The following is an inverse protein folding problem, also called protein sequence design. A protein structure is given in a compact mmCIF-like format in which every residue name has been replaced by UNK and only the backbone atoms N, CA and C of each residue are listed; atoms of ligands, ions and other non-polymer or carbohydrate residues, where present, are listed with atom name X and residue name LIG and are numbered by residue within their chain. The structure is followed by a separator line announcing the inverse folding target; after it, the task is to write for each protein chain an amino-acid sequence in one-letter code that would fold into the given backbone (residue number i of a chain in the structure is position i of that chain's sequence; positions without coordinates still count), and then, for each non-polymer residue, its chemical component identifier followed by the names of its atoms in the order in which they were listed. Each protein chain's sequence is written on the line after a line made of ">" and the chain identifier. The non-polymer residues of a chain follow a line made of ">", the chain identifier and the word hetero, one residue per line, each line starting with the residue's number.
data_IF_640022064019
#
_entry.id   IF_640022064019
#
_cell.length_a   1.000
_cell.length_b   1.000
_cell.length_c   1.000
_cell.angle_alpha   90.00
_cell.angle_beta   90.00
_cell.angle_gamma   90.00
#
_symmetry.space_group_name_H-M   'P 1'
#
loop_
_entity.id
_entity.type
_entity.pdbx_description
1 polymer ?
#
# COMPACT_ATOMS: atom_id res chain seq x y z
N UNK A 1 -5.60 -7.60 -3.28
CA UNK A 1 -7.03 -7.19 -3.94
C UNK A 1 -8.13 -7.61 -2.67
N UNK A 2 -8.08 -8.25 -1.82
CA UNK A 2 -9.12 -8.64 -1.45
C UNK A 2 -9.19 -7.42 -0.06
N UNK A 3 -8.81 -6.30 -0.03
CA UNK A 3 -8.13 -5.25 1.53
C UNK A 3 -9.24 -4.05 0.32
N UNK A 4 -9.02 -3.90 -1.19
CA UNK A 4 -9.13 -2.59 -1.43
C UNK A 4 -10.54 -2.72 -1.88
N UNK A 5 -11.26 -4.12 -2.12
CA UNK A 5 -12.77 -4.26 -2.66
C UNK A 5 -13.05 -3.94 -1.16
N UNK A 6 -12.44 -4.94 0.17
CA UNK A 6 -13.27 -4.32 1.63
C UNK A 6 -13.57 -2.93 2.16
N UNK A 7 -12.85 -2.13 1.83
CA UNK A 7 -12.36 -0.26 2.55
C UNK A 7 -13.44 -0.19 1.21
N UNK A 8 -14.08 -0.23 0.08
CA UNK A 8 -15.15 0.24 -0.69
C UNK A 8 -16.67 -0.15 0.37
N UNK A 9 -16.79 -1.37 0.38
CA UNK A 9 -17.76 -2.14 1.04
C UNK A 9 -17.77 -1.34 2.58
N UNK A 10 -16.97 -1.27 3.18
CA UNK A 10 -17.04 -0.64 4.21
C UNK A 10 -17.38 1.10 4.12
N UNK A 11 -16.69 1.63 3.30
CA UNK A 11 -17.81 2.70 2.88
C UNK A 11 -19.23 3.04 2.56
N UNK A 12 -19.49 1.94 1.62
CA UNK A 12 -20.75 1.75 0.94
C UNK A 12 -21.57 1.59 2.36
N UNK A 13 -21.22 1.22 3.25
CA UNK A 13 -22.38 0.36 4.11
C UNK A 13 -22.29 1.67 5.44
N UNK A 14 -21.92 2.52 5.16
CA UNK A 14 -21.71 4.34 6.07
C UNK A 14 -20.84 4.05 6.93
N UNK A 15 -19.75 3.27 7.70
CA UNK A 15 -18.61 3.58 8.07
C UNK A 15 -18.19 4.99 7.49
N UNK A 16 -17.67 5.96 8.74
CA UNK A 16 -17.23 7.09 8.46
C UNK A 16 -15.24 6.81 8.68
N UNK A 17 -15.08 5.84 9.23
CA UNK A 17 -13.51 5.27 9.94
C UNK A 17 -13.02 3.96 9.70
N UNK A 18 -12.30 3.79 8.63
CA UNK A 18 -11.62 1.89 8.67
C UNK A 18 -10.45 2.13 8.83
N UNK A 19 -9.70 1.48 9.65
CA UNK A 19 -8.67 1.10 10.39
C UNK A 19 -8.06 -0.32 9.09
N UNK A 20 -6.99 -0.25 8.53
CA UNK A 20 -6.41 -0.61 7.77
C UNK A 20 -4.88 -1.34 8.37
N UNK A 21 -4.52 -2.52 9.52
CA UNK A 21 -3.65 -2.69 10.07
C UNK A 21 -2.67 -4.09 9.28
N UNK A 22 -1.33 -3.61 9.33
CA UNK A 22 -0.51 -4.58 8.39
C UNK A 22 0.07 -5.27 9.80
N UNK A 23 0.71 -6.59 9.33
CA UNK A 23 1.74 -6.86 9.95
C UNK A 23 2.92 -6.80 9.77
N UNK A 24 3.53 -5.41 9.65
CA UNK A 24 5.01 -5.51 9.71
C UNK A 24 6.21 -6.20 8.87
N UNK A 25 5.84 -6.79 7.99
CA UNK A 25 6.39 -7.46 7.35
C UNK A 25 6.35 -7.79 5.72
N UNK A 26 7.54 -7.04 4.90
CA UNK A 26 7.98 -7.25 3.41
C UNK A 26 6.64 -6.31 2.75
N UNK A 27 7.35 -5.20 1.83
CA UNK A 27 6.84 -4.51 1.09
C UNK A 27 4.88 -3.85 0.58
N UNK A 28 4.45 -4.44 1.96
CA UNK A 28 2.43 -4.00 1.95
C UNK A 28 2.48 -3.26 2.30
N UNK A 29 3.92 -2.30 2.96
CA UNK A 29 3.50 -0.84 3.35
C UNK A 29 3.16 0.16 2.37
N UNK A 30 4.06 0.17 1.11
CA UNK A 30 3.47 0.69 0.18
C UNK A 30 1.97 0.26 -0.77
N UNK A 31 2.15 -1.05 -0.55
CA UNK A 31 0.36 -0.90 -1.23
C UNK A 31 -0.37 -0.28 -0.10
N UNK A 32 -0.64 -0.02 1.06
CA UNK A 32 -1.59 0.45 2.46
C UNK A 32 -1.57 1.53 2.41
N UNK A 33 -0.32 2.15 1.91
CA UNK A 33 -0.19 3.86 1.17
C UNK A 33 -1.31 4.01 0.68
N UNK A 34 -1.08 3.80 -0.81
CA UNK A 34 -1.50 3.63 -1.79
C UNK A 34 -3.68 3.72 -1.68
N UNK A 35 -3.11 2.99 -0.26
CA UNK A 35 -5.32 2.91 0.10
C UNK A 35 -6.40 3.53 1.34
N UNK A 36 -4.97 4.44 1.81
CA UNK A 36 -5.88 4.97 3.17
C UNK A 36 -5.48 7.02 2.94
N UNK A 37 -6.30 7.44 3.65
CA UNK A 37 -5.81 8.72 3.42
C UNK A 37 -5.38 9.23 4.33
N UNK A 38 -5.28 8.14 5.34
CA UNK A 38 -3.68 8.97 6.24
C UNK A 38 -2.84 7.59 6.83
N UNK A 39 -1.43 7.74 6.84
CA UNK A 39 -0.87 7.02 6.83
C UNK A 39 0.01 6.64 8.14
N UNK A 40 -0.39 6.11 9.36
CA UNK A 40 -0.24 6.10 10.78
C UNK A 40 0.86 5.28 10.81
N UNK A 41 2.68 5.52 10.94
CA UNK A 41 3.71 4.81 11.27
C UNK A 41 3.49 4.45 12.94
N UNK A 42 3.60 3.50 13.35
CA UNK A 42 3.46 2.63 14.81
C UNK A 42 4.89 2.51 15.22
N UNK A 43 5.79 2.95 16.27
CA UNK A 43 6.86 2.35 16.13
C UNK A 43 7.26 2.22 18.03
N UNK A 44 8.09 1.22 18.44
CA UNK A 44 8.40 1.07 19.56
C UNK A 44 9.88 1.67 19.87
N UNK A 45 9.51 2.19 21.45
CA UNK A 45 10.96 2.73 21.81
C UNK A 45 11.26 1.36 22.81
N UNK A 46 13.15 1.89 23.05
CA UNK A 46 13.81 0.49 23.47
C UNK A 46 14.48 -0.15 22.68
N UNK A 47 14.67 -0.65 21.28
CA UNK A 47 14.25 -1.74 20.34
C UNK A 47 15.96 -1.27 19.91
N UNK A 48 16.78 -0.43 20.28
CA UNK A 48 18.24 -0.57 20.67
C UNK A 48 18.57 0.81 19.28
N UNK A 49 18.32 0.22 18.31
CA UNK A 49 18.67 1.19 17.01
C UNK A 49 17.37 1.53 15.84
N UNK A 50 16.57 2.45 16.69
CA UNK A 50 15.22 3.14 16.29
C UNK A 50 15.25 3.34 14.66
N UNK A 51 15.77 3.93 14.44
CA UNK A 51 16.38 4.60 13.01
C UNK A 51 17.02 4.21 12.00
N UNK A 52 17.74 2.59 12.65
CA UNK A 52 18.50 1.82 11.57
C UNK A 52 18.09 1.04 10.84
N UNK A 53 16.86 0.33 11.98
CA UNK A 53 15.76 -0.76 11.45
C UNK A 53 14.51 -0.09 10.67
N UNK A 54 14.46 0.79 10.43
CA UNK A 54 13.71 1.59 9.83
C UNK A 54 13.86 1.75 8.30
N UNK A 55 13.38 1.43 7.21
CA UNK A 55 13.54 1.74 5.54
C UNK A 55 13.21 2.92 6.03
N UNK A 56 13.87 4.23 5.34
CA UNK A 56 13.91 5.42 4.93
C UNK A 56 12.34 5.48 4.30
N UNK A 57 12.21 4.85 3.07
CA UNK A 57 10.59 4.83 2.64
C UNK A 57 9.86 5.35 3.34
N UNK A 58 9.57 4.49 4.12
CA UNK A 58 8.07 4.07 4.87
C UNK A 58 8.16 5.37 5.93
N UNK A 59 9.28 6.09 6.30
CA UNK A 59 9.22 7.00 6.95
C UNK A 59 8.68 8.34 6.35
N UNK A 60 9.10 8.22 4.66
CA UNK A 60 8.73 9.49 4.00
C UNK A 60 7.13 9.63 3.90
N UNK A 61 6.72 7.94 3.67
CA UNK A 61 5.28 7.76 3.24
C UNK A 61 4.34 8.35 4.41
N UNK A 62 4.91 8.40 5.74
CA UNK A 62 4.12 8.47 6.92
C UNK A 62 3.99 10.24 7.06
N UNK A 63 2.61 9.81 7.53
CA UNK A 63 1.51 11.54 7.72
C UNK A 63 1.65 11.95 9.10
N UNK A 64 1.57 10.70 9.89
CA UNK A 64 2.08 10.75 11.43
C UNK A 64 2.89 9.36 12.14
N UNK A 65 3.65 9.61 13.10
CA UNK A 65 4.61 9.09 13.56
C UNK A 65 4.07 8.86 15.14
N UNK A 66 3.94 7.41 15.42
CA UNK A 66 3.67 7.33 16.94
C UNK A 66 4.05 6.58 17.54
N UNK A 67 5.22 6.67 19.10
CA UNK A 67 6.40 6.42 19.96
C UNK A 67 5.34 5.22 20.64
N UNK A 68 5.07 4.11 21.04
CA UNK A 68 4.29 3.16 21.69
C UNK A 68 5.08 3.00 22.87
N UNK A 69 4.60 2.20 24.11
CA UNK A 69 4.99 2.09 25.37
C UNK A 69 5.68 2.94 25.90
N UNK A 70 5.13 4.34 25.72
CA UNK A 70 5.83 5.50 26.69
C UNK A 70 5.03 4.98 28.31
N UNK A 71 5.54 4.77 29.01
CA UNK A 71 4.94 3.96 29.97
C UNK A 71 6.15 3.52 31.08
N UNK A 72 5.88 3.97 32.11
CA UNK A 72 6.88 3.47 33.07
C UNK A 72 8.48 4.03 33.56
N UNK A 73 9.21 3.25 33.28
CA UNK A 73 10.78 3.04 33.01
C UNK A 73 11.15 3.41 31.10
N UNK A 74 10.22 3.32 30.97
CA UNK A 74 10.27 3.24 29.34
C UNK A 74 10.32 4.61 28.61
N UNK A 75 9.42 5.82 29.76
CA UNK A 75 8.94 6.95 29.29
C UNK A 75 10.67 8.03 28.48
N UNK A 76 11.31 7.83 29.18
CA UNK A 76 12.76 8.83 28.43
C UNK A 76 12.93 8.04 27.30
N UNK A 77 12.42 6.82 27.30
CA UNK A 77 13.31 6.57 25.86
C UNK A 77 12.22 6.55 24.88
N UNK A 78 11.38 6.57 25.07
CA UNK A 78 10.28 7.31 24.13
C UNK A 78 10.09 8.61 23.79
N UNK A 79 10.72 9.29 24.87
CA UNK A 79 10.57 10.76 24.22
C UNK A 79 11.91 10.69 23.36
N UNK A 80 12.93 10.14 23.79
CA UNK A 80 14.16 10.01 22.92
C UNK A 80 13.99 9.98 21.79
N UNK A 81 13.17 8.58 21.31
CA UNK A 81 12.96 7.81 20.28
C UNK A 81 12.19 8.99 19.24
N UNK A 82 11.09 9.69 20.21
CA UNK A 82 10.04 10.67 19.55
C UNK A 82 11.01 11.90 19.01
N UNK A 83 12.19 12.24 19.46
CA UNK A 83 13.16 13.28 19.26
C UNK A 83 13.99 13.21 17.91
N UNK A 84 14.22 12.08 18.11
CA UNK A 84 15.14 11.37 17.25
C UNK A 84 13.86 11.29 15.89
N UNK A 85 12.82 11.26 15.52
CA UNK A 85 12.32 10.66 14.77
C UNK A 85 11.95 12.65 14.12
N UNK A 86 11.10 12.89 14.88
CA UNK A 86 11.32 14.80 14.45
C UNK A 86 12.74 15.21 13.75
N UNK A 87 13.67 15.03 14.46
CA UNK A 87 15.05 15.29 13.54
C UNK A 87 15.03 14.66 11.91
N UNK A 88 14.83 13.57 12.02
CA UNK A 88 14.87 12.70 10.86
C UNK A 88 14.28 13.68 9.92
N UNK A 89 12.84 13.48 10.18
CA UNK A 89 11.84 14.17 9.53
C UNK A 89 12.40 15.40 8.53
N UNK A 90 13.13 16.17 9.60
CA UNK A 90 13.43 17.72 8.91
C UNK A 90 14.65 17.36 7.59
N UNK A 91 14.82 15.83 7.15
CA UNK A 91 15.90 15.58 6.28
C UNK A 91 15.02 15.37 5.45
N UNK A 92 14.05 15.38 5.19
CA UNK A 92 12.99 14.31 3.81
C UNK A 92 12.84 16.08 3.57
N UNK A 93 12.50 16.16 2.13
CA UNK A 93 11.78 16.87 1.59
C UNK A 93 10.24 17.08 2.17
N UNK A 94 9.50 18.56 1.61
CA UNK A 94 8.23 18.72 2.19
C UNK A 94 7.00 17.71 1.19
N UNK A 95 6.12 17.04 1.90
CA UNK A 95 5.46 16.56 1.28
C UNK A 95 4.30 16.70 0.10
N UNK A 96 4.09 16.14 -0.66
CA UNK A 96 2.51 16.60 -1.88
C UNK A 96 2.19 17.40 -0.95
N UNK A 97 1.45 17.16 0.06
CA UNK A 97 0.02 17.68 1.05
C UNK A 97 0.65 18.68 1.47
N UNK A 98 1.57 19.39 1.56
CA UNK A 98 2.13 20.31 2.39
C UNK A 98 2.36 20.32 3.65
N UNK A 99 1.37 18.99 4.21
CA UNK A 99 1.64 18.61 5.80
C UNK A 99 2.76 18.62 6.22
N UNK A 100 3.19 18.83 7.41
CA UNK A 100 4.92 18.26 7.99
C UNK A 100 3.92 17.13 8.89
N UNK A 101 4.57 15.70 9.11
CA UNK A 101 4.31 14.89 9.74
C UNK A 101 4.35 14.99 11.41
N UNK A 102 3.78 14.87 12.28
CA UNK A 102 3.88 14.87 13.68
C UNK A 102 4.26 14.10 14.35
N UNK A 103 4.93 13.97 15.34
CA UNK A 103 5.76 12.57 16.35
C UNK A 103 5.11 12.75 17.67
N UNK A 104 4.21 12.06 18.04
CA UNK A 104 4.00 11.72 19.37
C UNK A 104 3.82 10.32 19.85
N UNK A 105 4.38 10.11 21.20
CA UNK A 105 4.40 9.30 22.41
C UNK A 105 2.92 9.11 22.81
N UNK A 106 2.70 7.69 22.69
CA UNK A 106 1.66 6.90 23.17
C UNK A 106 2.04 5.46 24.29
N UNK A 107 0.76 5.66 25.03
CA UNK A 107 0.69 4.23 25.57
C UNK A 107 -0.55 3.61 25.26
N UNK A 108 -0.65 2.23 24.46
CA UNK A 108 -1.72 1.85 24.34
C UNK A 108 -2.28 1.07 25.91
N UNK A 109 -1.61 0.72 26.45
CA UNK A 109 -1.57 0.16 27.77
C UNK A 109 -2.72 0.60 28.76
N UNK A 110 -1.99 1.96 29.19
CA UNK A 110 -2.67 2.86 29.95
C UNK A 110 -3.51 3.86 29.31
N UNK A 111 -4.09 3.68 27.96
CA UNK A 111 -4.70 4.50 27.15
C UNK A 111 -4.07 6.54 27.22
N UNK A 112 -3.18 6.45 27.54
CA UNK A 112 -2.48 7.53 27.35
C UNK A 112 -1.66 8.29 25.79
N UNK A 113 -1.71 9.32 25.47
CA UNK A 113 -2.03 10.08 24.00
C UNK A 113 -2.94 9.28 23.09
N UNK A 114 -3.87 8.75 23.49
CA UNK A 114 -4.93 8.46 22.27
C UNK A 114 -5.55 9.19 21.63
N UNK A 115 -6.05 10.30 22.31
CA UNK A 115 -6.71 11.45 21.81
C UNK A 115 -5.95 12.46 20.82
N UNK A 116 -4.24 12.92 21.23
CA UNK A 116 -3.79 13.43 20.91
C UNK A 116 -3.61 13.12 19.38
N UNK A 117 -3.36 11.70 19.48
CA UNK A 117 -3.43 10.77 18.10
C UNK A 117 -4.71 11.20 17.19
N UNK A 118 -5.74 11.21 17.52
CA UNK A 118 -6.95 11.12 16.84
C UNK A 118 -7.06 12.15 16.44
N UNK A 119 -6.68 13.78 17.20
CA UNK A 119 -6.66 14.93 17.51
C UNK A 119 -5.96 15.67 16.02
N UNK A 120 -4.60 14.67 15.93
CA UNK A 120 -3.74 15.24 14.85
C UNK A 120 -4.63 14.34 13.37
N UNK A 121 -4.86 13.21 13.58
CA UNK A 121 -5.45 12.54 12.29
C UNK A 121 -6.75 13.94 11.92
N UNK A 122 -7.32 14.70 12.26
CA UNK A 122 -8.82 15.04 12.37
C UNK A 122 -7.64 16.28 11.95
N UNK A 123 -6.70 17.21 12.35
CA UNK A 123 -6.32 18.13 11.94
C UNK A 123 -5.57 17.71 10.60
N UNK A 124 -4.97 16.66 10.42
CA UNK A 124 -4.55 16.58 8.82
C UNK A 124 -5.60 16.40 7.75
N UNK A 125 -7.08 15.76 8.33
CA UNK A 125 -7.91 15.77 7.31
C UNK A 125 -8.09 17.04 7.04
N UNK A 126 -8.58 17.78 7.81
CA UNK A 126 -9.18 19.25 7.66
C UNK A 126 -8.41 19.91 7.01
N UNK A 127 -6.67 20.09 7.22
CA UNK A 127 -5.88 20.12 6.33
C UNK A 127 -5.59 20.16 5.22
N UNK A 128 -5.39 19.13 4.75
CA UNK A 128 -6.21 18.40 2.91
C UNK A 128 -6.67 18.67 2.68
N UNK A 129 -8.44 18.46 2.93
CA UNK A 129 -9.43 19.09 2.68
C UNK A 129 -9.89 20.40 1.88
N UNK A 130 -9.03 21.49 3.18
CA UNK A 130 -9.20 22.88 2.67
C UNK A 130 -8.19 23.18 1.72
N UNK A 131 -7.09 22.48 1.57
CA UNK A 131 -5.76 22.57 0.45
C UNK A 131 -6.20 21.94 -1.36
N UNK A 132 -7.49 20.53 -1.17
CA UNK A 132 -7.26 20.28 -1.84
C UNK A 132 -6.92 18.98 -2.23
N UNK A 133 -5.95 18.60 -1.58
CA UNK A 133 -5.21 17.55 -1.48
C UNK A 133 -5.85 15.87 -0.94
N UNK A 134 -6.55 15.97 -0.26
CA UNK A 134 -7.77 15.48 -0.16
C UNK A 134 -7.87 14.63 -1.49
N UNK A 135 -8.70 15.07 -1.85
CA UNK A 135 -9.58 14.73 -3.26
C UNK A 135 -8.66 14.12 -4.25
N UNK A 136 -7.56 15.02 -4.47
CA UNK A 136 -6.16 14.83 -5.09
C UNK A 136 -5.74 13.38 -4.92
N UNK A 137 -5.03 13.22 -3.75
CA UNK A 137 -4.67 11.84 -3.37
C UNK A 137 -5.76 10.81 -3.70
N UNK A 138 -7.56 10.51 -3.39
CA UNK A 138 -8.11 10.01 -3.48
C UNK A 138 -8.55 9.55 -4.92
N UNK A 139 -8.32 10.66 -6.26
CA UNK A 139 -7.98 10.45 -7.69
C UNK A 139 -7.19 9.61 -8.05
N UNK A 140 -5.98 9.77 -7.15
CA UNK A 140 -4.97 9.12 -7.90
C UNK A 140 -4.86 7.59 -7.11
N UNK A 141 -5.15 7.72 -6.10
CA UNK A 141 -5.75 6.22 -5.86
C UNK A 141 -6.47 5.36 -6.90
N UNK A 142 -7.26 6.18 -7.02
CA UNK A 142 -8.92 5.39 -8.14
C UNK A 142 -8.00 5.08 -9.30
N UNK A 143 -7.44 6.03 -10.19
CA UNK A 143 -6.72 5.38 -10.69
C UNK A 143 -5.74 4.27 -10.77
N UNK A 144 -5.08 4.39 -10.21
CA UNK A 144 -3.66 3.29 -9.63
C UNK A 144 -4.49 2.25 -9.41
N UNK A 145 -5.90 1.99 -8.98
CA UNK A 145 -6.66 1.01 -8.46
C UNK A 145 -7.25 0.28 -9.56
N UNK A 146 -7.47 1.48 -10.40
CA UNK A 146 -7.86 0.79 -12.08
C UNK A 146 -6.93 0.11 -13.28
N UNK A 147 -5.56 0.43 -13.03
CA UNK A 147 -4.54 -0.22 -13.63
C UNK A 147 -4.37 -0.95 -12.80
N UNK A 148 -4.54 -1.20 -11.48
CA UNK A 148 -4.30 -2.95 -10.61
C UNK A 148 -4.65 -3.85 -10.97
N UNK A 149 -5.84 -3.38 -11.04
CA UNK A 149 -7.45 -4.45 -11.32
C UNK A 149 -7.56 -5.19 -13.17
N UNK A 150 -6.79 -4.56 -14.10
CA UNK A 150 -6.71 -4.22 -15.18
C UNK A 150 -5.53 -5.09 -15.11
N UNK A 151 -4.36 -4.67 -14.60
CA UNK A 151 -3.39 -6.02 -14.77
C UNK A 151 -3.62 -7.19 -13.97
N UNK A 152 -4.44 -6.99 -12.63
CA UNK A 152 -4.67 -8.59 -12.18
C UNK A 152 -5.46 -9.26 -12.75
N UNK A 153 -6.75 -8.84 -13.32
CA UNK A 153 -7.76 -9.27 -13.69
C UNK A 153 -6.94 -10.08 -15.39
N UNK A 154 -5.95 -9.55 -16.50
CA UNK A 154 -5.37 -9.77 -17.22
C UNK A 154 -4.63 -11.43 -16.81
N UNK A 155 -3.81 -10.67 -15.89
CA UNK A 155 -2.84 -11.73 -15.27
C UNK A 155 -4.02 -13.04 -15.48
N UNK A 156 -4.80 -12.87 -14.17
CA UNK A 156 -5.60 -14.09 -13.59
C UNK A 156 -6.19 -14.91 -15.24
N UNK A 157 -6.76 -14.46 -15.81
CA UNK A 157 -7.41 -14.72 -17.49
C UNK A 157 -6.50 -15.63 -18.19
N UNK A 158 -5.36 -15.36 -18.20
CA UNK A 158 -3.91 -15.61 -19.05
C UNK A 158 -3.58 -16.81 -18.25
N UNK A 159 -3.33 -17.11 -17.24
CA UNK A 159 -2.76 -17.80 -16.77
C UNK A 159 -3.80 -19.17 -15.95
N UNK A 160 -4.78 -18.51 -15.59
CA UNK A 160 -5.80 -19.61 -15.98
C UNK A 160 -7.27 -19.88 -17.19
N UNK A 161 -6.24 -19.45 -18.23
CA UNK A 161 -6.75 -20.73 -19.77
C UNK A 161 -6.48 -21.79 -19.94
N UNK A 162 -7.69 -22.62 -19.89
CA UNK A 162 -6.73 -24.03 -19.96
C UNK A 162 -5.42 -24.24 -21.08
N UNK A 163 -6.12 -23.44 -22.32
CA UNK A 163 -4.74 -23.62 -23.32
C UNK A 163 -3.76 -23.16 -22.75
N UNK A 164 -3.50 -22.16 -22.15
CA UNK A 164 -2.25 -21.28 -22.00
C UNK A 164 -1.76 -22.77 -20.66
N UNK A 165 -2.42 -23.34 -19.60
CA UNK A 165 -2.20 -24.05 -18.53
C UNK A 165 -1.45 -25.29 -19.32
N UNK A 166 -2.02 -25.63 -20.09
CA UNK A 166 -1.54 -27.36 -20.58
C UNK A 166 -0.29 -26.63 -21.47
N UNK A 167 -0.02 -25.83 -22.01
CA UNK A 167 1.69 -25.69 -22.70
C UNK A 167 2.68 -24.87 -21.92
N UNK A 168 1.97 -24.28 -20.85
CA UNK A 168 2.86 -23.56 -19.96
C UNK A 168 4.44 -24.45 -19.05
N UNK A 169 3.78 -25.71 -18.81
CA UNK A 169 4.96 -26.63 -18.23
C UNK A 169 5.99 -26.90 -19.48
N UNK A 170 5.32 -27.20 -20.30
CA UNK A 170 6.16 -27.69 -21.67
C UNK A 170 7.13 -26.39 -22.34
N UNK A 171 6.71 -25.20 -22.52
CA UNK A 171 7.48 -23.91 -22.66
C UNK A 171 8.81 -23.77 -21.73
N UNK A 172 8.15 -23.69 -20.36
CA UNK A 172 9.00 -23.57 -19.31
C UNK A 172 10.31 -24.72 -19.53
N UNK A 173 10.11 -26.13 -20.04
CA UNK A 173 11.32 -26.57 -19.95
C UNK A 173 12.24 -26.30 -21.33
N UNK A 174 11.51 -26.09 -22.60
CA UNK A 174 12.53 -25.74 -23.85
C UNK A 174 12.98 -24.40 -23.37
N UNK A 175 12.57 -23.37 -22.48
CA UNK A 175 13.65 -22.21 -21.66
C UNK A 175 14.67 -22.92 -20.97
N UNK A 176 14.41 -23.91 -20.37
CA UNK A 176 14.99 -24.45 -19.40
C UNK A 176 16.58 -24.85 -19.82
N UNK A 177 15.80 -26.01 -20.91
CA UNK A 177 16.56 -26.11 -22.15
C UNK A 177 17.65 -25.65 -23.08
N UNK A 178 17.46 -24.31 -23.12
CA UNK A 178 18.17 -23.25 -23.55
C UNK A 178 17.79 -23.71 -25.69
N UNK A 179 16.00 -24.61 -25.66
CA UNK A 179 15.78 -24.31 -27.30
C UNK A 179 14.89 -23.47 -27.87
N UNK A 180 14.69 -22.61 -26.74
CA UNK A 180 14.23 -21.29 -27.51
C UNK A 180 14.64 -20.05 -26.59
N UNK A 181 14.63 -18.69 -26.82
CA UNK A 181 14.91 -18.03 -25.75
C UNK A 181 13.80 -17.63 -24.91
N UNK A 182 13.82 -16.72 -23.62
CA UNK A 182 12.62 -16.37 -23.24
C UNK A 182 11.23 -15.60 -23.33
N UNK A 183 12.34 -14.53 -24.33
CA UNK A 183 11.10 -13.62 -25.05
C UNK A 183 10.33 -14.24 -26.04
N UNK A 184 10.78 -15.40 -26.96
CA UNK A 184 10.08 -16.45 -27.77
C UNK A 184 8.98 -16.93 -26.88
N UNK A 185 9.63 -17.61 -26.08
CA UNK A 185 8.42 -18.12 -25.00
C UNK A 185 7.53 -17.34 -25.01
N UNK A 186 7.46 -15.75 -24.08
CA UNK A 186 7.00 -15.10 -23.53
C UNK A 186 5.55 -14.73 -24.98
N UNK A 187 6.52 -14.59 -25.98
CA UNK A 187 5.53 -14.14 -27.23
C UNK A 187 4.88 -14.84 -27.65
N UNK A 188 5.15 -16.23 -27.85
CA UNK A 188 3.69 -17.68 -28.16
C UNK A 188 3.09 -17.81 -27.44
N UNK A 189 3.33 -17.50 -25.38
CA UNK A 189 2.10 -17.59 -24.75
C UNK A 189 1.43 -16.59 -25.07
N UNK A 190 1.56 -15.28 -24.94
CA UNK A 190 0.92 -14.25 -25.64
C UNK A 190 -0.14 -14.35 -26.95
N UNK A 191 0.50 -14.60 -28.21
CA UNK A 191 0.12 -15.39 -29.39
C UNK A 191 -1.48 -16.05 -29.18
N UNK A 192 -1.08 -17.37 -28.42
CA UNK A 192 -1.88 -18.71 -28.42
C UNK A 192 -2.89 -17.68 -27.54
N UNK A 193 -2.93 -17.15 -26.18
CA UNK A 193 -4.00 -16.39 -25.80
C UNK A 193 -5.29 -15.55 -26.50
N UNK A 194 -3.88 -14.76 -27.38
CA UNK A 194 -4.77 -13.35 -28.27
C UNK A 194 -5.91 -14.04 -29.09
N UNK A 195 -5.01 -15.19 -29.87
CA UNK A 195 -5.81 -16.44 -30.68
C UNK A 195 -7.04 -17.02 -30.47
N UNK A 196 -7.24 -17.09 -29.13
CA UNK A 196 -8.27 -17.90 -28.43
C UNK A 196 -9.72 -16.64 -28.04
N UNK A 197 -9.42 -15.45 -27.92
CA UNK A 197 -9.69 -14.45 -27.38
C UNK A 197 -10.45 -14.16 -28.98
N UNK A 198 -10.40 -13.80 -29.84
CA UNK A 198 -10.84 -13.92 -31.25
C UNK A 198 -11.60 -15.00 -31.50
N UNK A 199 -11.76 -15.93 -31.39
CA UNK A 199 -12.61 -17.39 -31.45
C UNK A 199 -13.98 -16.79 -30.70
N UNK A 200 -13.86 -16.89 -29.48
CA UNK A 200 -14.69 -16.70 -28.48
C UNK A 200 -15.87 -15.46 -28.94
N UNK A 201 -15.90 -14.13 -29.70
CA UNK A 201 -16.66 -13.77 -29.85
C UNK A 201 -17.59 -14.33 -31.41
N UNK A 202 -18.91 -14.72 -31.08
CA UNK A 202 -19.84 -14.83 -32.25
C UNK A 202 -20.28 -13.44 -33.21
N UNK A 203 -19.67 -13.75 -33.99
CA UNK A 203 -19.57 -12.90 -35.17
C UNK A 203 -21.34 -12.23 -35.07
N UNK A 204 -21.57 -11.28 -34.39
CA UNK A 204 -23.12 -10.92 -34.55
C UNK A 204 -22.94 -10.05 -35.92
N UNK A 205 -23.57 -10.58 -37.29
CA UNK A 205 -23.56 -10.16 -38.67
C UNK A 205 -25.44 -10.04 -38.08
N UNK A 206 -25.74 -8.91 -38.18
CA UNK A 206 -26.72 -8.46 -38.67
C UNK A 206 -28.14 -9.21 -38.97
N UNK A 207 -29.28 -8.58 -37.97
CA UNK A 207 -30.05 -8.50 -39.20
C UNK A 207 -31.36 -7.15 -38.58
#
# INVERSE_FOLDING_TARGET
>A
DVYKRQIVLCEAAGFDTVFVETVGVGQSETAVHSMVDFFLLIQLAGTGDELQGIKRGIMEMADGIIINKADGDNIDKANLAAAQFRNALHLFPPSESGWFPKVLTYSGYYNIGIKEIWDMVGEYMEFTKKNGYFNYKRNEQAKYWMYESINDTLRDKFYHNPAVEGMLEQTEKQVLNNEISSFVAAKRMIDLFLSLIHISEPTRHSL
#
